data_IF_865882638012
#
_entry.id   IF_865882638012
#
_cell.length_a   1.000
_cell.length_b   1.000
_cell.length_c   1.000
_cell.angle_alpha   90.00
_cell.angle_beta   90.00
_cell.angle_gamma   90.00
#
_symmetry.space_group_name_H-M   'P 1'
#
loop_
_entity.id
_entity.type
_entity.pdbx_description
1 polymer ?
#
# COMPACT_ATOMS: atom_id res chain seq x y z
N UNK A 1 -28.02 -3.28 11.06
CA UNK A 1 -28.90 -2.97 10.19
C UNK A 1 -27.97 -2.10 8.97
N UNK A 2 -28.13 -2.17 7.38
CA UNK A 2 -27.65 -1.67 6.48
C UNK A 2 -29.06 -1.09 5.70
N UNK A 3 -28.30 -0.09 5.63
CA UNK A 3 -29.02 1.10 4.64
C UNK A 3 -28.18 1.35 3.45
N UNK A 4 -28.65 2.45 2.68
CA UNK A 4 -27.98 3.12 1.20
C UNK A 4 -28.54 4.59 1.47
N UNK A 5 -27.67 5.31 1.12
CA UNK A 5 -28.02 6.70 1.23
C UNK A 5 -28.00 7.08 -0.33
N UNK A 6 -29.49 7.95 -0.95
CA UNK A 6 -28.80 8.80 -2.14
C UNK A 6 -28.46 10.08 -2.12
N UNK A 7 -27.19 10.20 -2.87
CA UNK A 7 -26.97 12.02 -2.85
C UNK A 7 -26.94 12.23 -4.14
N UNK A 8 -27.73 13.11 -4.98
CA UNK A 8 -27.92 14.00 -5.53
C UNK A 8 -26.84 14.93 -5.74
N UNK A 9 -26.21 14.45 -7.17
CA UNK A 9 -25.38 15.71 -7.79
C UNK A 9 -25.95 16.89 -7.76
N UNK A 10 -25.60 18.27 -7.37
CA UNK A 10 -26.08 19.59 -7.50
C UNK A 10 -25.70 20.23 -8.72
N UNK A 11 -26.45 20.80 -9.59
CA UNK A 11 -26.38 21.40 -10.72
C UNK A 11 -24.74 22.13 -10.78
N UNK A 12 -24.30 23.03 -9.83
CA UNK A 12 -23.01 23.53 -9.59
C UNK A 12 -21.88 22.88 -9.60
N UNK A 13 -21.90 21.25 -9.56
CA UNK A 13 -20.97 20.33 -9.88
C UNK A 13 -20.99 20.18 -11.20
N UNK A 14 -20.12 20.22 -12.40
CA UNK A 14 -20.13 20.07 -13.46
C UNK A 14 -18.87 18.59 -13.97
N UNK A 15 -18.34 18.70 -12.57
CA UNK A 15 -17.09 17.56 -12.79
C UNK A 15 -17.11 16.78 -12.38
N UNK A 16 -16.64 15.26 -12.88
CA UNK A 16 -17.24 13.72 -12.05
C UNK A 16 -15.98 13.76 -10.98
N UNK A 17 -14.55 14.20 -11.48
CA UNK A 17 -13.62 14.33 -10.13
C UNK A 17 -14.23 15.04 -9.10
N UNK A 18 -14.52 16.17 -9.65
CA UNK A 18 -14.84 16.95 -8.24
C UNK A 18 -16.16 16.30 -7.32
N UNK A 19 -16.98 15.73 -8.01
CA UNK A 19 -18.09 14.85 -7.31
C UNK A 19 -17.75 14.10 -6.36
N UNK A 20 -16.69 13.30 -6.89
CA UNK A 20 -16.14 12.18 -6.17
C UNK A 20 -15.04 12.99 -5.04
N UNK A 21 -14.42 13.83 -5.02
CA UNK A 21 -13.28 14.65 -4.61
C UNK A 21 -14.23 14.80 -3.09
N UNK A 22 -15.46 15.54 -3.20
CA UNK A 22 -16.40 16.22 -2.77
C UNK A 22 -17.54 14.75 -1.69
N UNK A 23 -17.62 13.54 -2.59
CA UNK A 23 -17.95 12.41 -1.36
C UNK A 23 -16.82 12.31 -1.03
N UNK A 24 -15.80 11.73 -0.90
CA UNK A 24 -14.41 11.54 -0.34
C UNK A 24 -14.30 12.29 0.95
N UNK A 25 -14.81 13.77 0.80
CA UNK A 25 -14.36 14.20 1.58
C UNK A 25 -15.49 14.08 2.66
N UNK A 26 -16.67 14.55 2.29
CA UNK A 26 -18.00 13.97 2.96
C UNK A 26 -18.01 12.98 3.92
N UNK A 27 -17.36 11.34 3.23
CA UNK A 27 -17.29 10.49 4.02
C UNK A 27 -16.41 10.52 4.82
N UNK A 28 -15.17 11.18 5.01
CA UNK A 28 -14.32 11.45 6.06
C UNK A 28 -14.57 11.99 7.13
N UNK A 29 -15.47 13.44 6.91
CA UNK A 29 -16.46 14.06 7.70
C UNK A 29 -16.66 13.27 8.66
N UNK A 30 -18.10 12.58 8.05
CA UNK A 30 -18.81 11.81 8.97
C UNK A 30 -18.57 11.01 9.57
N UNK A 31 -17.22 10.33 9.20
CA UNK A 31 -16.57 9.46 9.96
C UNK A 31 -16.00 9.77 11.04
N UNK A 32 -14.99 11.21 10.75
CA UNK A 32 -14.51 12.20 11.75
C UNK A 32 -15.61 12.17 13.11
N UNK A 33 -17.02 12.48 12.62
CA UNK A 33 -17.67 13.17 13.36
C UNK A 33 -18.44 12.12 14.12
N UNK A 34 -18.67 10.71 13.82
CA UNK A 34 -18.87 9.92 14.32
C UNK A 34 -17.84 9.39 15.59
N UNK A 35 -16.63 9.20 15.36
CA UNK A 35 -15.43 9.38 15.69
C UNK A 35 -15.96 10.52 17.44
N UNK A 36 -15.49 11.86 17.17
CA UNK A 36 -15.52 12.76 17.78
C UNK A 36 -17.01 12.71 19.03
N UNK A 37 -18.41 12.19 18.69
CA UNK A 37 -19.49 12.28 19.05
C UNK A 37 -19.10 11.17 20.24
N UNK A 38 -18.59 10.07 19.96
CA UNK A 38 -18.43 8.32 20.74
C UNK A 38 -16.88 8.42 21.44
N UNK A 39 -16.29 9.65 21.90
CA UNK A 39 -14.70 9.86 22.59
C UNK A 39 -13.87 8.74 21.67
N UNK A 40 -13.81 8.97 20.63
CA UNK A 40 -13.00 8.26 19.56
C UNK A 40 -12.82 7.01 19.30
N UNK A 41 -14.20 6.25 19.99
CA UNK A 41 -14.41 4.83 19.82
C UNK A 41 -15.20 4.39 18.85
N UNK A 42 -14.33 3.20 18.58
CA UNK A 42 -15.66 2.40 17.35
C UNK A 42 -16.71 1.84 17.80
N UNK A 43 -17.50 2.76 17.08
CA UNK A 43 -19.30 2.02 17.72
C UNK A 43 -20.06 1.03 16.42
N UNK A 44 -19.02 0.56 15.53
CA UNK A 44 -19.39 -0.36 14.35
C UNK A 44 -19.97 0.18 13.54
N UNK A 45 -20.16 1.86 13.13
CA UNK A 45 -20.23 2.48 12.08
C UNK A 45 -19.40 2.76 11.08
N UNK A 46 -19.90 2.13 9.75
CA UNK A 46 -18.59 2.14 8.37
C UNK A 46 -19.36 2.21 7.37
N UNK A 47 -18.95 3.36 6.66
CA UNK A 47 -19.55 3.47 5.06
C UNK A 47 -18.33 2.72 4.39
N UNK A 48 -19.55 1.76 3.60
CA UNK A 48 -18.49 0.98 3.07
C UNK A 48 -18.35 1.69 1.76
N UNK A 49 -18.66 2.10 1.14
CA UNK A 49 -18.23 2.61 -0.32
C UNK A 49 -19.41 4.06 -0.11
N UNK A 50 -18.80 5.60 -0.93
CA UNK A 50 -19.72 6.69 -1.28
C UNK A 50 -19.16 7.32 -2.34
N UNK A 51 -19.66 6.75 -3.82
CA UNK A 51 -19.27 6.95 -4.93
C UNK A 51 -20.64 7.04 -5.45
N UNK A 52 -20.59 8.02 -7.03
CA UNK A 52 -21.28 7.50 -8.08
C UNK A 52 -20.81 6.61 -9.10
N UNK A 53 -19.69 6.26 -8.76
CA UNK A 53 -19.28 4.91 -9.84
C UNK A 53 -18.93 3.63 -9.57
N UNK A 54 -18.79 3.46 -8.16
CA UNK A 54 -18.69 2.46 -7.57
C UNK A 54 -19.79 1.85 -6.67
N UNK A 55 -19.72 0.47 -6.18
CA UNK A 55 -20.73 0.53 -5.07
C UNK A 55 -20.25 -0.80 -4.94
N UNK A 56 -19.95 -1.30 -3.45
CA UNK A 56 -19.32 -2.39 -2.78
C UNK A 56 -20.27 -3.16 -2.11
N UNK A 57 -20.69 -4.67 -2.12
CA UNK A 57 -21.16 -5.29 -1.47
C UNK A 57 -20.68 -6.45 -0.73
N UNK A 58 -20.43 -6.09 0.53
CA UNK A 58 -19.30 -7.11 1.11
C UNK A 58 -20.11 -6.99 2.43
N UNK A 59 -19.56 -8.79 3.43
CA UNK A 59 -20.40 -9.34 4.55
C UNK A 59 -19.62 -10.47 4.63
N UNK A 60 -20.60 -10.92 6.19
CA UNK A 60 -19.69 -12.08 7.06
C UNK A 60 -20.68 -13.39 6.45
N UNK A 61 -20.44 -13.78 5.35
CA UNK A 61 -21.18 -15.14 4.63
C UNK A 61 -19.91 -15.60 3.60
N UNK A 62 -20.64 -16.60 3.36
CA UNK A 62 -19.65 -17.84 2.46
C UNK A 62 -19.56 -17.23 1.10
N UNK A 63 -18.85 -16.95 0.25
CA UNK A 63 -18.93 -16.51 -0.97
C UNK A 63 -20.06 -16.87 -1.83
N UNK A 64 -20.45 -17.98 -2.15
CA UNK A 64 -21.65 -18.50 -2.37
C UNK A 64 -23.01 -17.89 -1.62
N UNK A 65 -23.27 -17.46 -1.43
CA UNK A 65 -24.00 -16.88 -0.44
C UNK A 65 -24.50 -15.12 -0.53
N UNK A 66 -23.50 -14.78 -1.24
CA UNK A 66 -23.50 -13.31 -1.52
C UNK A 66 -24.89 -12.47 -2.35
N UNK A 67 -25.32 -13.47 -3.30
CA UNK A 67 -26.45 -13.48 -3.91
C UNK A 67 -27.69 -13.50 -3.64
N UNK A 68 -27.90 -14.58 -2.36
CA UNK A 68 -28.42 -14.65 -1.34
C UNK A 68 -28.90 -13.95 -0.69
N UNK A 69 -28.12 -12.94 0.38
CA UNK A 69 -27.96 -12.28 0.96
C UNK A 69 -28.46 -10.76 0.19
N UNK A 70 -27.48 -10.67 -0.54
CA UNK A 70 -27.86 -9.34 -1.38
C UNK A 70 -28.73 -9.58 -2.71
N UNK A 71 -29.96 -9.44 -2.66
CA UNK A 71 -30.98 -9.48 -3.86
C UNK A 71 -30.73 -8.09 -4.55
N UNK A 72 -30.38 -7.38 -4.53
CA UNK A 72 -29.77 -6.18 -5.58
C UNK A 72 -29.16 -7.01 -6.46
N UNK A 73 -28.46 -7.93 -6.28
CA UNK A 73 -27.26 -8.27 -7.28
C UNK A 73 -27.56 -9.45 -8.12
N UNK A 74 -29.23 -9.81 -7.80
CA UNK A 74 -29.58 -10.51 -8.40
C UNK A 74 -31.02 -9.88 -9.48
N UNK A 75 -30.72 -8.61 -9.43
CA UNK A 75 -31.72 -7.49 -10.03
C UNK A 75 -31.25 -7.61 -11.58
N UNK A 76 -31.69 -7.61 -12.77
CA UNK A 76 -31.25 -7.22 -14.01
C UNK A 76 -31.11 -6.02 -14.43
N UNK A 77 -31.71 -5.07 -13.34
CA UNK A 77 -30.55 -3.81 -13.55
C UNK A 77 -29.91 -3.50 -12.87
N UNK A 78 -28.64 -4.70 -12.10
CA UNK A 78 -27.77 -4.51 -11.62
C UNK A 78 -26.34 -4.74 -12.58
N UNK A 79 -26.28 -3.45 -13.80
CA UNK A 79 -25.51 -4.39 -14.98
C UNK A 79 -23.68 -3.54 -14.68
N UNK A 80 -22.70 -3.96 -14.92
CA UNK A 80 -21.77 -3.42 -14.53
C UNK A 80 -20.58 -3.76 -15.35
N UNK A 81 -20.02 -2.78 -16.27
CA UNK A 81 -18.57 -3.28 -16.68
C UNK A 81 -17.53 -3.92 -16.17
N UNK A 82 -17.32 -3.64 -15.00
CA UNK A 82 -16.41 -4.61 -13.85
C UNK A 82 -16.88 -4.68 -12.48
N UNK A 83 -16.08 -5.92 -12.36
CA UNK A 83 -16.90 -6.67 -11.06
C UNK A 83 -15.21 -7.13 -10.59
N UNK A 84 -15.39 -6.76 -9.40
CA UNK A 84 -14.36 -6.75 -8.23
C UNK A 84 -14.73 -7.65 -6.88
N UNK A 85 -14.27 -9.08 -6.68
CA UNK A 85 -14.33 -9.97 -5.53
C UNK A 85 -13.47 -10.45 -5.08
N UNK A 86 -13.47 -11.05 -3.83
CA UNK A 86 -12.45 -11.31 -2.77
C UNK A 86 -13.21 -11.84 -1.71
N UNK A 87 -12.62 -13.03 -1.12
CA UNK A 87 -12.79 -13.94 -0.21
C UNK A 87 -11.21 -13.90 0.60
N UNK A 88 -11.61 -13.41 1.94
CA UNK A 88 -10.75 -13.29 3.06
C UNK A 88 -10.79 -14.58 3.78
N UNK A 89 -9.30 -15.19 3.85
CA UNK A 89 -9.21 -15.45 5.32
C UNK A 89 -8.91 -15.03 6.72
N UNK A 90 -9.26 -15.21 7.31
CA UNK A 90 -8.74 -14.58 9.08
C UNK A 90 -8.49 -15.39 9.80
N UNK A 91 -7.14 -14.76 10.52
CA UNK A 91 -6.22 -15.25 11.51
C UNK A 91 -7.38 -15.03 12.93
N UNK A 92 -8.34 -13.93 12.82
CA UNK A 92 -9.10 -13.94 14.08
C UNK A 92 -10.60 -14.98 13.76
N UNK A 93 -10.56 -15.44 15.23
CA UNK A 93 -12.10 -16.01 14.79
C UNK A 93 -13.13 -15.19 15.08
N UNK A 94 -12.88 -13.59 15.70
CA UNK A 94 -14.12 -12.72 15.92
C UNK A 94 -14.38 -12.23 14.69
N UNK A 95 -15.58 -12.37 14.13
CA UNK A 95 -16.11 -12.07 12.28
C UNK A 95 -16.31 -10.72 12.83
N UNK A 96 -15.54 -9.62 11.58
CA UNK A 96 -16.08 -8.17 11.94
C UNK A 96 -15.90 -7.81 10.05
N UNK A 97 -17.47 -7.12 10.19
CA UNK A 97 -18.21 -6.93 8.81
C UNK A 97 -17.38 -5.70 8.15
N UNK A 98 -16.61 -4.73 8.81
CA UNK A 98 -15.97 -4.03 8.46
C UNK A 98 -14.98 -4.05 7.64
N UNK A 99 -14.37 -5.45 7.93
CA UNK A 99 -12.83 -5.99 7.40
C UNK A 99 -12.81 -6.87 6.44
N UNK A 100 -14.54 -7.19 5.91
CA UNK A 100 -14.55 -7.74 4.25
C UNK A 100 -14.02 -6.93 3.26
N UNK A 101 -13.59 -7.37 2.70
CA UNK A 101 -13.12 -6.88 1.30
C UNK A 101 -14.49 -7.04 0.03
N UNK A 102 -14.01 -6.53 -0.99
CA UNK A 102 -13.69 -5.30 -1.31
C UNK A 102 -13.27 -4.00 -0.28
N UNK A 103 -12.50 -3.02 -0.58
CA UNK A 103 -12.23 -1.87 0.31
C UNK A 103 -12.72 -0.98 -0.53
N UNK A 104 -12.50 0.10 -0.52
CA UNK A 104 -12.99 1.44 -1.61
C UNK A 104 -12.72 1.42 -3.06
N UNK A 105 -11.18 1.34 -2.89
CA UNK A 105 -10.35 1.43 -4.39
C UNK A 105 -9.72 -0.29 -4.70
N UNK A 106 -9.33 -0.94 -3.59
CA UNK A 106 -8.78 -2.33 -3.57
C UNK A 106 -9.82 -3.27 -2.82
N UNK A 107 -8.88 -4.49 -3.37
CA UNK A 107 -8.96 -5.91 -2.72
C UNK A 107 -7.39 -6.30 -2.96
N UNK A 108 -7.08 -7.09 -1.40
CA UNK A 108 -5.80 -7.22 -1.34
C UNK A 108 -5.55 -8.82 -1.30
N UNK A 109 -5.09 -9.71 -1.85
CA UNK A 109 -4.66 -11.06 -1.08
C UNK A 109 -3.06 -11.04 -1.16
N UNK A 110 -3.06 -10.70 0.49
CA UNK A 110 -1.55 -10.83 1.06
C UNK A 110 -1.73 -10.16 2.67
N UNK A 111 -0.27 -9.80 3.14
CA UNK A 111 0.01 -8.98 4.29
C UNK A 111 0.80 -7.47 3.93
N UNK A 112 0.59 -6.65 4.16
CA UNK A 112 1.41 -5.24 4.86
C UNK A 112 2.30 -5.37 5.90
N UNK A 113 3.51 -6.15 5.65
CA UNK A 113 4.23 -6.25 6.84
C UNK A 113 5.03 -4.82 7.40
N UNK A 114 4.87 -3.62 6.59
CA UNK A 114 5.56 -2.51 6.92
C UNK A 114 4.23 -1.63 7.88
N UNK A 115 3.13 -2.22 7.52
CA UNK A 115 2.08 -1.08 8.15
C UNK A 115 1.84 -0.30 9.40
N UNK A 116 3.20 -0.76 10.49
CA UNK A 116 2.99 0.28 11.41
C UNK A 116 3.94 1.66 11.13
N UNK A 117 4.85 1.21 10.45
CA UNK A 117 5.64 2.22 9.88
C UNK A 117 5.23 3.06 8.89
N UNK A 118 4.26 2.46 8.44
CA UNK A 118 3.64 3.56 6.59
C UNK A 118 2.40 4.68 7.32
N UNK A 119 2.05 4.00 8.63
CA UNK A 119 0.43 4.56 9.01
C UNK A 119 1.70 5.71 9.67
N UNK A 120 2.71 5.61 10.30
CA UNK A 120 3.38 6.30 11.31
C UNK A 120 3.90 7.57 10.27
N UNK A 121 4.42 7.69 9.31
CA UNK A 121 4.85 8.41 8.21
C UNK A 121 3.61 9.17 7.34
N UNK A 122 2.14 8.68 7.21
CA UNK A 122 1.38 9.58 6.79
C UNK A 122 0.92 9.69 7.68
N UNK A 123 0.49 9.70 9.05
CA UNK A 123 0.73 10.74 9.93
C UNK A 123 1.32 11.96 10.39
N UNK A 124 2.57 11.84 10.11
CA UNK A 124 3.76 12.53 10.03
C UNK A 124 3.25 13.68 8.83
N UNK A 125 2.54 13.05 7.73
CA UNK A 125 2.57 13.77 6.34
C UNK A 125 1.16 15.03 7.13
N UNK A 126 0.72 14.56 7.83
CA UNK A 126 -0.58 15.67 8.21
C UNK A 126 0.03 17.40 8.41
N UNK A 127 0.77 17.12 8.80
CA UNK A 127 1.45 19.03 9.00
C UNK A 127 2.09 19.42 8.29
N UNK A 128 2.64 18.99 6.79
CA UNK A 128 3.17 19.69 5.80
C UNK A 128 2.69 19.51 4.80
N UNK A 129 1.44 18.23 4.82
CA UNK A 129 0.57 18.37 3.25
C UNK A 129 -0.30 19.09 3.13
N UNK A 130 -0.69 20.36 1.52
CA UNK A 130 -0.86 20.96 1.14
C UNK A 130 -1.49 20.12 -0.45
N UNK A 131 -2.70 21.00 -0.96
CA UNK A 131 -3.10 20.63 -2.06
C UNK A 131 -4.44 21.12 -2.54
N UNK A 132 -4.09 22.18 -3.85
CA UNK A 132 -5.15 23.37 -4.15
C UNK A 132 -6.40 22.51 -4.96
N UNK A 133 -6.96 21.53 -5.00
CA UNK A 133 -8.01 20.06 -4.70
C UNK A 133 -8.57 20.39 -3.72
N UNK A 134 -8.33 20.58 -2.33
CA UNK A 134 -9.11 20.91 -1.40
C UNK A 134 -8.86 21.45 -0.54
N UNK A 135 -7.69 22.81 -0.89
CA UNK A 135 -7.57 23.65 -0.04
C UNK A 135 -7.35 23.54 1.42
N UNK A 136 -8.21 24.35 2.55
CA UNK A 136 -8.60 24.74 3.50
C UNK A 136 -8.95 23.11 4.29
N UNK A 137 -9.99 22.48 3.26
CA UNK A 137 -10.61 21.23 3.77
C UNK A 137 -9.88 20.16 3.63
N UNK A 138 -8.54 20.17 3.50
CA UNK A 138 -7.56 19.54 3.52
C UNK A 138 -7.59 18.95 5.06
N UNK A 139 -7.31 20.03 5.76
CA UNK A 139 -7.32 19.46 7.38
C UNK A 139 -8.28 18.49 7.83
N UNK A 140 -9.38 18.37 7.09
CA UNK A 140 -10.60 17.24 7.73
C UNK A 140 -10.81 16.19 7.13
N UNK A 141 -9.33 15.69 6.19
CA UNK A 141 -9.43 14.49 6.25
C UNK A 141 -9.07 13.42 7.29
N UNK A 142 -7.79 14.59 7.86
CA UNK A 142 -7.32 13.39 8.96
C UNK A 142 -8.46 13.20 10.12
N UNK A 143 -7.78 11.77 10.66
CA UNK A 143 -6.19 11.29 10.75
C UNK A 143 -7.07 10.33 8.87
N UNK A 144 -6.23 10.28 8.43
CA UNK A 144 -6.37 9.13 6.84
C UNK A 144 -6.67 7.63 7.43
N UNK A 145 -6.16 6.85 8.03
CA UNK A 145 -6.17 5.71 8.83
C UNK A 145 -6.33 6.18 10.17
N UNK A 146 -7.56 4.82 11.10
CA UNK A 146 -7.88 5.22 12.18
C UNK A 146 -7.26 3.92 12.52
N UNK A 147 -6.97 4.01 13.91
CA UNK A 147 -6.72 3.05 14.84
C UNK A 147 -7.45 1.83 14.69
N UNK A 148 -7.21 0.44 14.87
CA UNK A 148 -7.50 -1.01 14.86
C UNK A 148 -8.02 -1.38 13.14
N UNK A 149 -7.71 -0.44 11.96
CA UNK A 149 -8.26 -0.98 11.32
C UNK A 149 -6.87 -1.83 10.77
N UNK A 150 -7.53 -2.43 9.31
CA UNK A 150 -6.42 -3.75 8.92
C UNK A 150 -5.65 -3.41 8.00
N UNK A 151 -4.53 -3.72 7.79
CA UNK A 151 -3.27 -3.44 7.27
C UNK A 151 -3.91 -2.61 5.43
N UNK A 152 -5.09 -3.80 4.73
CA UNK A 152 -5.11 -3.21 3.62
C UNK A 152 -6.74 -1.83 3.68
N UNK A 153 -7.13 -1.68 4.85
CA UNK A 153 -7.75 -0.38 5.19
C UNK A 153 -7.00 0.43 4.70
N UNK A 154 -5.57 0.38 5.59
CA UNK A 154 -4.52 1.55 5.97
C UNK A 154 -4.22 1.63 4.12
N UNK A 155 -3.67 0.67 3.83
CA UNK A 155 -3.45 0.79 2.09
C UNK A 155 -4.30 1.83 1.17
N UNK A 156 -5.77 1.19 1.35
CA UNK A 156 -6.81 1.86 0.43
C UNK A 156 -7.18 2.94 1.31
N UNK A 157 -7.29 3.42 2.36
CA UNK A 157 -7.09 5.00 2.73
C UNK A 157 -5.94 6.00 2.33
N UNK A 158 -4.54 5.04 2.24
CA UNK A 158 -3.58 5.73 1.22
C UNK A 158 -3.50 6.08 0.08
N UNK A 159 -3.98 5.00 -0.58
CA UNK A 159 -4.48 5.06 -1.96
C UNK A 159 -5.39 6.06 -2.76
N UNK A 160 -6.49 6.15 -1.62
CA UNK A 160 -7.48 6.82 -2.03
C UNK A 160 -7.25 8.70 -1.58
N UNK A 161 -5.93 8.64 -0.92
CA UNK A 161 -6.09 10.12 -0.51
C UNK A 161 -5.36 10.86 -1.71
N UNK A 162 -3.99 9.92 -2.21
CA UNK A 162 -3.10 10.04 -3.28
C UNK A 162 -3.76 10.69 -4.48
N UNK A 163 -5.07 9.57 -4.61
CA UNK A 163 -5.87 9.71 -6.09
C UNK A 163 -6.78 10.43 -5.68
N UNK A 164 -7.53 10.94 -4.74
CA UNK A 164 -8.41 11.86 -4.24
C UNK A 164 -7.43 13.15 -4.59
N UNK A 165 -6.49 13.21 -4.33
CA UNK A 165 -4.99 14.21 -3.88
C UNK A 165 -4.46 14.62 -5.33
N UNK A 166 -5.18 13.88 -6.62
CA UNK A 166 -4.97 14.32 -7.97
C UNK A 166 -3.79 13.51 -8.69
N UNK A 167 -3.29 12.37 -7.71
CA UNK A 167 -2.40 11.73 -8.84
C UNK A 167 -3.36 10.97 -9.34
N UNK A 168 -2.89 10.28 -10.80
CA UNK A 168 -3.46 9.12 -11.35
C UNK A 168 -3.23 7.64 -10.52
N UNK A 169 -4.45 6.59 -10.61
CA UNK A 169 -4.23 5.81 -10.14
C UNK A 169 -2.92 4.87 -10.05
N UNK A 170 -2.55 4.51 -11.79
CA UNK A 170 -1.39 4.07 -11.56
C UNK A 170 -0.10 4.42 -10.98
N UNK A 171 -0.09 6.25 -10.82
CA UNK A 171 0.97 6.65 -10.31
C UNK A 171 0.53 5.77 -8.90
N UNK A 172 -0.49 6.73 -8.12
CA UNK A 172 -0.51 6.43 -6.69
C UNK A 172 0.44 4.76 -6.03
N UNK A 173 -0.21 4.02 -7.67
CA UNK A 173 0.30 2.25 -7.31
C UNK A 173 1.93 1.97 -7.08
N UNK A 174 2.18 2.68 -8.11
CA UNK A 174 3.57 2.85 -8.42
C UNK A 174 4.47 3.57 -7.39
N UNK A 175 4.14 4.40 -6.33
CA UNK A 175 4.37 5.84 -5.28
C UNK A 175 4.56 4.33 -4.16
N UNK A 176 2.83 3.35 -4.15
CA UNK A 176 2.54 2.97 -2.86
C UNK A 176 3.60 1.18 -3.42
N UNK A 177 3.50 0.92 -4.09
CA UNK A 177 3.95 -0.55 -4.39
C UNK A 177 5.56 -0.68 -5.42
N UNK A 178 6.49 0.40 -5.07
CA UNK A 178 7.24 0.22 -6.18
C UNK A 178 8.14 -0.80 -6.43
N UNK A 179 8.35 -0.79 -7.76
CA UNK A 179 9.29 -2.24 -7.96
C UNK A 179 10.66 -2.66 -7.68
N UNK A 180 11.37 -3.18 -7.63
CA UNK A 180 12.77 -3.54 -7.48
C UNK A 180 13.72 -2.89 -8.59
N UNK A 181 13.54 -1.56 -8.05
CA UNK A 181 14.48 -0.70 -8.89
C UNK A 181 16.21 -0.44 -8.67
N UNK A 182 16.13 -0.49 -7.13
CA UNK A 182 17.67 -0.35 -6.43
C UNK A 182 18.47 -1.77 -7.28
N UNK A 183 19.30 -1.32 -7.52
CA UNK A 183 20.67 -2.43 -8.23
C UNK A 183 20.32 -3.19 -9.78
N UNK A 184 19.14 -2.31 -10.08
CA UNK A 184 18.06 -3.13 -11.71
C UNK A 184 19.34 -2.21 -12.77
N UNK A 185 20.15 -3.22 -13.30
CA UNK A 185 21.02 -2.50 -14.16
C UNK A 185 20.19 -2.66 -15.97
N UNK A 186 18.90 -3.62 -15.81
CA UNK A 186 18.40 -3.51 -16.91
C UNK A 186 16.84 -2.38 -17.42
N UNK A 187 17.10 -1.79 -15.92
CA UNK A 187 15.80 -0.73 -15.89
C UNK A 187 16.22 0.60 -16.25
N UNK A 188 14.97 1.12 -17.03
CA UNK A 188 15.68 2.83 -18.20
C UNK A 188 15.56 3.63 -17.00
N UNK A 189 16.54 4.53 -17.60
CA UNK A 189 17.16 5.47 -16.95
C UNK A 189 15.86 6.20 -16.25
N UNK A 190 14.75 6.76 -16.95
CA UNK A 190 13.79 7.84 -16.29
C UNK A 190 13.04 7.02 -15.87
N UNK A 191 12.24 5.61 -15.62
CA UNK A 191 11.63 4.66 -14.87
C UNK A 191 12.78 4.50 -13.34
N UNK A 192 13.80 4.54 -13.60
CA UNK A 192 14.73 4.60 -11.95
C UNK A 192 14.88 5.58 -11.75
N UNK A 193 14.69 7.16 -12.26
CA UNK A 193 14.92 8.42 -11.73
C UNK A 193 13.59 8.50 -11.18
N UNK A 194 12.09 8.12 -11.85
CA UNK A 194 11.00 8.05 -11.40
C UNK A 194 10.60 7.47 -9.87
N UNK A 195 11.30 6.21 -9.57
CA UNK A 195 11.33 5.77 -8.37
C UNK A 195 12.28 6.15 -7.36
N UNK A 196 13.28 6.31 -7.68
CA UNK A 196 14.46 7.08 -6.54
C UNK A 196 13.75 8.63 -6.29
N UNK A 197 13.30 9.03 -7.42
CA UNK A 197 12.67 10.74 -6.67
C UNK A 197 11.38 10.46 -5.67
N UNK A 198 10.52 9.11 -5.62
CA UNK A 198 9.28 9.27 -5.05
C UNK A 198 9.78 8.14 -4.08
N UNK A 199 10.90 7.93 -3.76
CA UNK A 199 11.36 6.50 -2.17
C UNK A 199 11.84 7.86 -1.55
N UNK A 200 11.98 9.19 -1.79
CA UNK A 200 12.50 10.25 -0.66
C UNK A 200 10.84 10.65 -0.10
N UNK A 201 9.54 10.68 -1.07
CA UNK A 201 8.48 10.93 -0.60
C UNK A 201 7.51 9.91 -0.03
N UNK A 202 7.55 8.78 -0.17
CA UNK A 202 6.59 7.77 -0.23
C UNK A 202 7.40 6.59 0.40
N UNK A 203 7.72 6.09 1.71
CA UNK A 203 8.18 4.72 2.11
C UNK A 203 7.50 3.57 1.38
N UNK A 204 7.97 2.15 0.97
CA UNK A 204 6.91 1.26 -0.26
C UNK A 204 6.09 0.64 1.28
N UNK A 205 5.26 0.31 0.80
CA UNK A 205 4.24 -0.38 1.76
C UNK A 205 4.31 -1.87 1.10
N UNK A 206 5.15 -2.57 1.76
CA UNK A 206 6.22 -3.79 1.47
C UNK A 206 5.25 -5.31 2.37
N UNK A 207 5.30 -6.16 1.96
CA UNK A 207 4.71 -7.37 2.09
C UNK A 207 4.61 -8.16 1.01
N UNK A 208 4.04 -9.36 1.35
CA UNK A 208 3.46 -10.08 0.35
C UNK A 208 2.06 -9.43 -0.36
N UNK A 209 2.25 -9.18 -1.58
CA UNK A 209 0.67 -8.29 -2.05
C UNK A 209 0.17 -8.79 -3.50
N UNK A 210 -0.65 -9.40 -3.75
CA UNK A 210 -1.95 -9.38 -4.78
C UNK A 210 -2.83 -8.45 -4.99
N UNK A 211 -2.54 -6.71 -5.42
CA UNK A 211 -3.08 -6.03 -5.57
C UNK A 211 -4.47 -5.87 -6.55
N UNK A 212 -5.54 -5.90 -6.63
CA UNK A 212 -6.03 -5.20 -7.38
C UNK A 212 -6.87 -3.52 -7.17
N UNK A 213 -7.03 -3.02 -8.00
CA UNK A 213 -7.66 -1.73 -7.45
C UNK A 213 -8.28 -1.39 -8.67
N UNK A 214 -9.15 -0.09 -8.45
CA UNK A 214 -10.06 0.46 -9.09
C UNK A 214 -10.47 1.96 -8.90
N UNK A 215 -10.69 3.20 -9.62
CA UNK A 215 -11.64 3.92 -9.51
C UNK A 215 -13.05 4.32 -10.53
N UNK A 216 -12.83 2.68 -10.53
CA UNK A 216 -14.45 2.57 -11.14
C UNK A 216 -14.15 3.13 -13.35
N UNK A 217 -13.24 3.58 -13.58
CA UNK A 217 -13.10 3.92 -14.97
C UNK A 217 -12.06 2.92 -15.41
N UNK A 218 -10.98 2.81 -14.47
CA UNK A 218 -9.88 1.88 -14.73
C UNK A 218 -9.74 0.82 -13.43
N UNK A 219 -9.41 -0.31 -13.74
CA UNK A 219 -9.13 -1.36 -13.49
C UNK A 219 -7.50 -2.12 -13.60
N UNK A 220 -7.03 -2.22 -12.35
CA UNK A 220 -5.56 -2.74 -12.68
C UNK A 220 -5.15 -3.91 -11.43
N UNK A 221 -4.25 -4.50 -11.93
CA UNK A 221 -3.62 -5.41 -10.56
C UNK A 221 -2.06 -4.98 -10.40
N UNK A 222 -1.21 -5.49 -9.48
CA UNK A 222 -0.22 -5.32 -9.42
C UNK A 222 0.06 -6.40 -8.46
N UNK A 223 1.65 -6.53 -8.75
CA UNK A 223 2.25 -7.26 -7.27
C UNK A 223 3.30 -7.16 -6.83
N UNK A 224 3.57 -7.27 -5.00
CA UNK A 224 4.65 -6.75 -4.66
C UNK A 224 5.80 -6.82 -5.30
N UNK A 225 7.29 -5.94 -4.96
CA UNK A 225 8.15 -6.37 -5.52
C UNK A 225 8.45 -8.04 -5.87
N UNK A 226 8.58 -9.15 -5.67
CA UNK A 226 9.13 -10.16 -5.63
C UNK A 226 8.33 -11.06 -5.72
N UNK A 227 6.86 -10.83 -6.21
CA UNK A 227 5.72 -11.48 -6.67
C UNK A 227 5.16 -12.53 -6.01
N UNK A 228 5.13 -12.43 -4.52
CA UNK A 228 5.12 -13.67 -3.46
C UNK A 228 3.69 -13.80 -3.65
N UNK A 229 2.45 -13.73 -4.22
CA UNK A 229 1.45 -14.07 -4.52
C UNK A 229 1.04 -14.11 -6.06
N UNK A 230 0.35 -15.48 -6.53
CA UNK A 230 0.13 -15.67 -7.75
C UNK A 230 -1.59 -14.73 -8.34
N UNK A 231 -1.26 -14.35 -9.75
CA UNK A 231 -2.18 -13.87 -10.25
C UNK A 231 -2.04 -13.91 -12.09
N UNK A 232 -3.20 -14.83 -12.23
CA UNK A 232 -3.50 -15.38 -13.43
C UNK A 232 -4.28 -14.62 -14.44
N UNK A 233 -4.46 -14.61 -15.44
CA UNK A 233 -5.18 -13.40 -16.28
C UNK A 233 -5.70 -14.44 -18.34
N UNK A 234 -7.07 -14.71 -18.23
CA UNK A 234 -6.98 -14.55 -19.87
C UNK A 234 -7.77 -13.56 -20.08
N UNK A 235 -7.70 -13.48 -21.52
CA UNK A 235 -8.32 -12.74 -22.61
C UNK A 235 -9.30 -13.12 -23.42
N UNK A 236 -10.32 -13.01 -23.30
CA UNK A 236 -11.49 -13.74 -24.49
C UNK A 236 -11.78 -12.86 -25.89
N UNK A 237 -11.96 -13.48 -26.86
CA UNK A 237 -12.12 -13.12 -28.27
C UNK A 237 -13.34 -12.03 -28.20
N UNK A 238 -13.88 -11.88 -27.04
CA UNK A 238 -15.40 -11.47 -26.37
C UNK A 238 -14.87 -10.07 -25.77
N UNK A 239 -13.83 -9.87 -25.82
CA UNK A 239 -13.13 -8.65 -24.95
C UNK A 239 -13.35 -8.56 -23.24
N UNK A 240 -14.07 -9.59 -22.97
CA UNK A 240 -13.40 -10.34 -21.41
C UNK A 240 -12.18 -10.75 -20.99
N UNK A 241 -11.58 -9.81 -19.53
CA UNK A 241 -10.37 -9.92 -19.07
C UNK A 241 -10.95 -10.73 -17.52
N UNK A 242 -10.25 -11.75 -17.49
CA UNK A 242 -10.94 -12.51 -16.51
C UNK A 242 -9.20 -12.87 -15.42
N UNK A 243 -9.48 -12.09 -14.25
CA UNK A 243 -8.09 -12.36 -13.65
C UNK A 243 -8.41 -12.90 -11.94
N UNK A 244 -7.55 -13.87 -11.49
CA UNK A 244 -7.75 -14.69 -10.34
C UNK A 244 -6.51 -14.66 -9.75
N UNK A 245 -6.65 -15.40 -8.54
CA UNK A 245 -5.73 -16.07 -8.09
C UNK A 245 -4.88 -17.33 -8.59
N UNK A 246 -5.91 -17.89 -8.92
CA UNK A 246 -6.04 -19.71 -9.40
C UNK A 246 -6.62 -19.41 -11.12
N UNK A 247 -6.09 -20.24 -11.71
CA UNK A 247 -6.74 -20.35 -13.17
C UNK A 247 -7.32 -21.53 -12.93
N UNK A 248 -8.75 -21.60 -13.89
CA UNK A 248 -9.90 -22.10 -14.00
C UNK A 248 -11.23 -21.44 -12.60
N UNK A 249 -11.14 -20.72 -12.11
CA UNK A 249 -11.98 -20.16 -11.49
C UNK A 249 -13.62 -19.69 -12.03
N UNK A 250 -13.60 -19.68 -13.13
CA UNK A 250 -14.71 -19.40 -13.70
C UNK A 250 -14.41 -20.46 -15.72
N UNK A 251 -15.62 -20.99 -15.38
CA UNK A 251 -15.95 -22.02 -17.00
C UNK A 251 -15.72 -20.81 -18.03
N UNK A 252 -14.30 -20.91 -18.72
CA UNK A 252 -14.61 -20.49 -20.15
C UNK A 252 -13.97 -21.35 -21.17
N UNK A 253 -15.07 -21.69 -22.57
CA UNK A 253 -14.64 -22.49 -23.71
C UNK A 253 -13.43 -21.74 -23.76
N UNK A 254 -11.99 -23.18 -24.60
CA UNK A 254 -10.41 -22.87 -24.75
C UNK A 254 -10.46 -22.35 -25.96
N UNK A 255 -11.62 -22.35 -27.06
CA UNK A 255 -11.71 -22.16 -28.34
C UNK A 255 -11.76 -20.40 -28.39
N UNK A 256 -12.28 -19.79 -26.99
CA UNK A 256 -12.48 -18.30 -26.76
C UNK A 256 -11.45 -17.53 -26.35
N UNK A 257 -10.23 -17.65 -25.88
CA UNK A 257 -9.42 -17.86 -24.84
C UNK A 257 -8.05 -17.26 -26.22
N UNK A 258 -8.24 -15.70 -26.36
CA UNK A 258 -7.00 -15.20 -27.10
C UNK A 258 -5.78 -15.34 -25.73
N UNK A 259 -6.08 -15.17 -24.83
CA UNK A 259 -4.29 -14.83 -24.36
C UNK A 259 -4.95 -15.66 -22.95
N UNK A 260 -3.84 -16.46 -22.55
CA UNK A 260 -3.30 -16.62 -21.12
C UNK A 260 -2.21 -16.24 -20.36
N UNK A 261 -2.10 -15.99 -19.26
CA UNK A 261 -0.41 -15.17 -18.69
C UNK A 261 -1.01 -15.05 -17.50
N UNK A 262 0.43 -14.70 -16.83
CA UNK A 262 0.69 -14.79 -15.33
C UNK A 262 0.84 -13.18 -15.05
N UNK A 263 0.98 -12.65 -13.98
CA UNK A 263 1.09 -11.33 -13.97
C UNK A 263 2.69 -11.50 -12.74
N UNK A 264 3.89 -10.86 -13.21
CA UNK A 264 5.03 -11.00 -13.33
C UNK A 264 5.18 -9.88 -11.73
N UNK A 265 6.52 -10.17 -11.00
CA UNK A 265 6.78 -9.27 -10.07
C UNK A 265 7.38 -7.56 -10.77
N UNK A 266 6.81 -6.61 -9.99
CA UNK A 266 7.15 -5.83 -10.89
C UNK A 266 6.27 -4.76 -11.72
N UNK A 267 5.23 -6.06 -12.71
CA UNK A 267 4.56 -5.73 -13.44
C UNK A 267 2.84 -5.32 -13.55
N UNK A 268 2.24 -4.27 -14.00
CA UNK A 268 1.18 -3.94 -13.60
C UNK A 268 0.45 -4.61 -14.83
N UNK A 269 -0.71 -4.82 -14.83
CA UNK A 269 -2.32 -4.80 -15.49
C UNK A 269 -3.07 -3.96 -15.43
N UNK A 270 -2.87 -3.58 -16.49
CA UNK A 270 -4.14 -1.82 -16.54
C UNK A 270 -5.09 -2.50 -17.48
N UNK A 271 -6.69 -1.81 -17.46
CA UNK A 271 -7.60 -2.26 -18.25
C UNK A 271 -8.51 -0.82 -18.05
N UNK A 272 -8.32 0.02 -19.59
CA UNK A 272 -8.59 1.66 -19.44
C UNK A 272 -9.99 1.17 -19.85
N UNK A 273 -11.57 1.83 -19.06
CA UNK A 273 -12.97 0.90 -19.79
C UNK A 273 -12.90 2.52 -20.98
N UNK A 274 -12.31 3.08 -20.48
CA UNK A 274 -12.86 4.89 -21.19
C UNK A 274 -11.96 4.56 -22.37
N UNK A 275 -10.88 3.95 -22.53
CA UNK A 275 -10.21 3.47 -23.85
C UNK A 275 -10.83 2.00 -24.58
N UNK A 276 -11.14 1.65 -23.71
CA UNK A 276 -11.79 0.32 -24.61
C UNK A 276 -10.46 -0.68 -24.54
N UNK A 277 -9.17 -0.66 -23.37
CA UNK A 277 -7.79 -1.43 -23.85
C UNK A 277 -7.56 -1.84 -22.63
N UNK A 278 -6.48 -2.69 -22.94
CA UNK A 278 -5.19 -2.96 -22.25
C UNK A 278 -4.41 -2.17 -22.38
N UNK A 279 -3.84 -1.74 -21.52
CA UNK A 279 -2.40 -0.50 -21.34
C UNK A 279 -1.41 -1.39 -21.07
N UNK A 280 -0.22 -1.63 -21.74
CA UNK A 280 0.71 -2.10 -21.35
C UNK A 280 1.65 -1.69 -20.74
N UNK A 281 2.18 -2.62 -19.49
CA UNK A 281 2.92 -1.87 -18.58
C UNK A 281 4.06 -0.79 -18.75
N UNK A 282 4.82 -1.66 -19.66
CA UNK A 282 5.61 -0.18 -20.48
C UNK A 282 5.08 1.10 -21.47
N UNK A 283 3.76 1.28 -21.80
CA UNK A 283 3.64 2.20 -22.24
C UNK A 283 2.88 2.81 -20.97
N UNK A 284 2.61 2.54 -19.66
CA UNK A 284 2.22 3.18 -18.77
C UNK A 284 3.27 3.66 -18.26
N UNK A 285 4.30 2.80 -17.75
CA UNK A 285 5.22 3.29 -17.11
C UNK A 285 6.59 4.03 -17.53
N UNK A 286 6.56 4.23 -18.61
CA UNK A 286 7.00 5.57 -19.91
C UNK A 286 6.43 6.70 -19.25
N UNK A 287 5.34 6.41 -20.04
CA UNK A 287 4.69 7.70 -19.45
C UNK A 287 4.58 8.65 -18.24
N UNK A 288 3.97 7.79 -17.44
CA UNK A 288 4.27 8.25 -15.80
C UNK A 288 5.94 8.39 -15.57
N UNK A 289 6.77 7.91 -16.33
CA UNK A 289 8.23 8.19 -15.88
C UNK A 289 9.07 9.45 -16.86
N UNK A 290 8.20 9.37 -17.94
CA UNK A 290 8.85 10.62 -18.38
C UNK A 290 8.00 12.33 -18.27
N UNK A 291 6.62 12.42 -17.35
CA UNK A 291 5.59 13.33 -17.47
C UNK A 291 6.29 14.35 -16.63
N UNK A 292 7.61 14.20 -16.05
CA UNK A 292 8.08 15.12 -15.49
C UNK A 292 9.61 15.14 -15.45
N UNK A 293 10.52 15.90 -15.79
CA UNK A 293 12.15 15.66 -15.09
C UNK A 293 12.19 15.30 -14.03
N UNK A 294 12.31 14.03 -13.24
CA UNK A 294 12.42 13.38 -12.56
C UNK A 294 14.55 13.62 -12.09
N UNK A 295 15.22 13.36 -13.28
CA UNK A 295 16.95 13.07 -13.41
C UNK A 295 17.25 14.59 -13.03
N UNK A 296 16.84 15.50 -13.63
CA UNK A 296 16.87 17.16 -13.15
C UNK A 296 16.65 17.52 -12.07
N UNK A 297 15.62 16.74 -11.25
CA UNK A 297 15.30 17.30 -9.99
C UNK A 297 16.03 16.53 -8.93
N UNK A 298 16.59 15.09 -9.35
CA UNK A 298 17.07 14.68 -8.39
C UNK A 298 18.84 15.49 -8.54
N UNK A 299 19.25 15.44 -9.74
CA UNK A 299 20.68 16.17 -10.00
C UNK A 299 20.62 17.22 -8.92
N UNK A 300 19.18 18.55 -8.88
CA UNK A 300 19.02 19.62 -8.36
C UNK A 300 19.30 19.69 -6.81
N UNK A 301 18.76 18.32 -6.19
CA UNK A 301 17.74 18.42 -5.08
C UNK A 301 18.81 17.16 -3.82
N UNK A 302 19.26 16.34 -4.24
CA UNK A 302 19.96 15.26 -3.63
C UNK A 302 21.57 15.54 -3.45
N UNK A 303 21.80 14.98 -2.56
CA UNK A 303 23.51 14.85 -1.91
C UNK A 303 24.17 13.49 -1.97
N UNK A 304 24.52 12.89 -2.56
CA UNK A 304 25.10 11.74 -2.46
C UNK A 304 26.45 11.53 -1.40
N UNK A 305 26.28 11.25 -0.63
CA UNK A 305 27.44 11.52 0.41
C UNK A 305 28.79 10.65 0.15
N UNK A 306 28.63 9.85 -0.58
CA UNK A 306 29.79 9.45 -0.91
C UNK A 306 30.50 9.97 -2.12
N UNK A 307 29.75 11.11 -2.80
CA UNK A 307 30.61 11.61 -3.84
C UNK A 307 31.60 12.94 -3.14
N UNK A 308 30.99 13.10 -1.71
CA UNK A 308 31.36 14.29 -0.83
C UNK A 308 32.92 13.92 -0.63
N UNK A 309 33.92 14.96 -0.64
CA UNK A 309 35.20 14.93 -0.16
C UNK A 309 35.46 14.55 1.26
N UNK A 310 36.80 13.14 1.70
CA UNK A 310 36.39 12.64 2.47
C UNK A 310 36.84 13.71 3.92
N UNK A 311 36.25 13.75 5.20
CA UNK A 311 36.90 14.79 5.64
C UNK A 311 37.40 13.91 6.50
N UNK A 312 38.75 14.21 7.09
CA UNK A 312 40.30 13.86 8.15
C UNK A 312 39.02 13.41 9.58
N UNK A 313 38.80 12.24 9.86
CA UNK A 313 38.10 11.77 11.33
C UNK A 313 38.79 12.81 12.22
N UNK A 314 37.38 13.24 12.83
CA UNK A 314 38.34 14.04 14.26
C UNK A 314 39.27 12.80 15.28
N UNK A 315 40.19 13.35 15.91
CA UNK A 315 40.79 13.25 16.68
C UNK A 315 40.15 12.72 17.81
N UNK A 316 40.76 11.17 18.33
CA UNK A 316 39.71 10.73 19.54
C UNK A 316 40.19 11.57 20.83
N UNK A 317 39.20 11.57 21.65
CA UNK A 317 39.16 12.16 22.81
C UNK A 317 39.92 11.09 23.65
N UNK A 318 41.15 11.80 24.26
CA UNK A 318 42.19 10.73 25.14
C UNK A 318 41.64 11.19 26.55
N UNK A 319 40.74 12.15 26.53
CA UNK A 319 40.72 12.27 28.15
C UNK A 319 39.94 11.47 29.16
N UNK A 320 39.39 9.96 28.88
CA UNK A 320 39.25 9.04 29.30
C UNK A 320 39.75 7.84 28.44
N UNK A 321 39.62 6.96 29.63
CA UNK A 321 40.45 5.53 28.63
C UNK A 321 39.45 4.43 27.95
N UNK A 322 39.73 3.88 26.98
CA UNK A 322 39.13 3.09 26.37
C UNK A 322 38.30 1.86 27.56
N UNK A 323 38.75 1.49 28.70
CA UNK A 323 38.25 0.64 28.96
C UNK A 323 37.41 1.24 29.85
N UNK A 324 37.28 2.26 30.53
CA UNK A 324 36.26 3.07 31.41
C UNK A 324 35.18 3.39 30.19
N UNK A 325 35.39 3.82 29.17
CA UNK A 325 34.28 3.99 28.18
C UNK A 325 33.41 2.64 28.09
N UNK A 326 34.14 1.64 28.06
CA UNK A 326 33.94 0.50 27.60
C UNK A 326 32.78 0.06 28.81
N UNK A 327 33.28 -0.29 29.85
CA UNK A 327 32.48 -0.35 31.13
C UNK A 327 31.64 0.37 31.37
N UNK A 328 31.49 1.79 30.85
CA UNK A 328 30.38 2.56 31.51
C UNK A 328 29.01 2.17 30.64
N UNK A 329 29.77 2.07 29.40
CA UNK A 329 28.27 1.46 28.00
C UNK A 329 28.21 -0.40 28.48
N UNK A 330 28.72 -0.96 29.50
CA UNK A 330 28.41 -2.67 29.98
C UNK A 330 29.05 -3.57 29.29
N UNK A 331 30.45 -2.83 27.87
CA UNK A 331 31.05 -3.92 26.89
C UNK A 331 31.76 -4.82 28.21
N UNK A 332 31.55 -6.24 27.43
CA UNK A 332 32.42 -6.95 27.87
C UNK A 332 33.39 -7.90 27.25
N UNK A 333 34.16 -8.68 27.77
CA UNK A 333 35.26 -9.21 26.85
C UNK A 333 34.19 -10.73 25.48
N UNK A 334 32.85 -10.94 26.06
CA UNK A 334 32.63 -11.60 25.57
C UNK A 334 31.78 -10.25 23.72
N UNK A 335 31.60 -9.84 24.33
CA UNK A 335 31.42 -8.46 22.98
C UNK A 335 32.84 -8.62 22.65
N UNK A 336 33.65 -7.81 23.21
CA UNK A 336 34.62 -7.73 22.27
C UNK A 336 35.20 -8.95 21.54
N UNK A 337 35.35 -9.89 22.07
CA UNK A 337 35.75 -10.96 21.29
C UNK A 337 35.57 -12.13 20.38
N UNK A 338 33.52 -12.07 20.95
CA UNK A 338 33.14 -13.43 20.73
C UNK A 338 32.19 -12.56 19.04
N UNK A 339 31.55 -11.49 19.59
CA UNK A 339 30.84 -10.51 18.86
C UNK A 339 31.69 -9.49 18.04
N UNK A 340 32.27 -8.54 18.75
CA UNK A 340 32.82 -7.57 17.44
C UNK A 340 34.14 -8.58 16.57
N UNK A 341 34.64 -9.11 16.91
CA UNK A 341 36.19 -10.19 16.65
C UNK A 341 35.68 -10.40 15.36
N UNK A 342 34.86 -11.38 15.01
CA UNK A 342 34.19 -11.95 13.57
C UNK A 342 33.73 -11.08 12.29
N UNK A 343 32.96 -9.39 13.25
CA UNK A 343 32.74 -8.25 12.59
C UNK A 343 33.77 -7.80 11.46
N UNK A 344 34.57 -7.53 12.78
CA UNK A 344 36.37 -6.83 11.97
C UNK A 344 36.74 -7.38 11.24
N UNK A 345 37.10 -8.81 11.42
CA UNK A 345 38.10 -9.87 10.53
C UNK A 345 37.36 -10.61 9.28
N UNK A 346 36.12 -10.67 9.55
CA UNK A 346 35.48 -11.49 7.66
C UNK A 346 34.51 -10.65 7.43
N UNK A 347 33.74 -9.66 8.30
CA UNK A 347 33.13 -8.54 8.09
C UNK A 347 31.31 -9.16 8.05
N UNK A 348 31.10 -10.25 8.90
CA UNK A 348 30.15 -11.20 9.14
C UNK A 348 30.01 -10.93 10.22
N UNK A 349 28.94 -11.46 10.67
CA UNK A 349 27.86 -11.56 12.72
C UNK A 349 28.64 -12.80 13.05
N UNK A 350 28.77 -12.65 14.55
CA UNK A 350 29.52 -14.14 15.00
C UNK A 350 28.43 -15.00 15.06
N UNK A 351 28.96 -16.35 14.70
CA UNK A 351 27.81 -17.51 14.37
C UNK A 351 28.20 -18.52 15.76
N UNK A 352 26.96 -18.89 16.39
CA UNK A 352 26.37 -19.40 17.75
C UNK A 352 26.02 -20.68 17.37
N UNK A 353 25.50 -22.01 18.41
CA UNK A 353 24.66 -22.65 18.49
C UNK A 353 24.32 -22.82 20.02
N UNK A 354 23.48 -23.75 20.65
CA UNK A 354 22.76 -24.09 21.47
C UNK A 354 21.38 -23.05 21.43
N UNK A 355 20.38 -22.75 22.67
CA UNK A 355 19.24 -21.93 22.69
C UNK A 355 20.24 -20.87 23.84
N UNK A 356 19.45 -19.80 24.13
CA UNK A 356 19.57 -18.85 25.06
C UNK A 356 19.32 -18.96 26.20
N UNK A 357 19.87 -19.86 27.15
CA UNK A 357 19.61 -19.87 28.42
C UNK A 357 19.89 -18.56 29.62
N UNK A 358 20.05 -18.41 29.14
CA UNK A 358 20.78 -16.48 30.26
C UNK A 358 19.02 -16.21 30.58
N UNK A 359 19.10 -15.68 31.79
CA UNK A 359 17.30 -14.82 32.17
C UNK A 359 16.96 -13.86 30.66
N UNK A 360 15.59 -13.30 30.74
CA UNK A 360 15.14 -12.33 30.05
C UNK A 360 15.52 -11.03 30.71
N UNK A 361 15.94 -9.95 29.94
CA UNK A 361 16.56 -8.76 30.39
C UNK A 361 16.20 -8.50 31.80
N UNK A 362 14.65 -8.01 31.80
CA UNK A 362 14.38 -7.83 33.07
C UNK A 362 14.42 -8.55 34.58
N UNK A 363 14.51 -9.55 34.17
CA UNK A 363 15.08 -10.95 35.39
C UNK A 363 16.62 -10.74 35.92
N UNK A 364 17.21 -10.38 34.67
CA UNK A 364 18.92 -10.69 34.89
C UNK A 364 18.96 -9.56 36.17
N UNK A 365 20.14 -10.81 36.94
CA UNK A 365 21.18 -10.05 37.95
C UNK A 365 21.91 -9.35 37.79
N UNK A 366 22.24 -9.21 35.99
CA UNK A 366 23.21 -8.48 35.49
C UNK A 366 22.38 -7.30 34.97
N UNK A 367 23.45 -6.15 34.63
CA UNK A 367 22.96 -5.04 33.71
C UNK A 367 22.65 -5.60 32.46
N UNK A 368 21.69 -5.03 31.89
CA UNK A 368 21.31 -5.12 30.38
C UNK A 368 21.44 -4.02 29.67
N UNK A 369 21.86 -3.88 28.59
CA UNK A 369 21.66 -2.54 27.60
C UNK A 369 19.89 -2.76 27.11
N UNK A 370 19.08 -0.83 26.96
CA UNK A 370 18.15 -1.38 26.26
C UNK A 370 17.40 -1.71 24.62
#
# INVERSE_FOLDING_TARGET
>A
FHRQIFIGRTPDITDDEEYEARLYLLRKVISGRIYAENDNKDIGAYCVSLSARTIVYKGMFLAYQVGAYYKDLIDPRFETALILVHQRFSTNTFPSWKLAHPYRMVAHNGEINTVRGNNNWMAARQASVDSELFGNNISKLWPISYDGQSDTACFDNALEFLFQGGYRLSHAMMMLIPEAWAGNKLMDADRKAFYEYHAALMEPWDGPAAVVFTDGRQIGATLDRNGLRPARYIVTDDDRVIMASEAGVLPVPEEKIVKKWRLQPGRMLLIDLEKGRIVSDEELKSEIATKHPYKTWLANTQLILEDLKPVEPRALRKDVSLLDRQQAFGYSQEDTKLLMSPMATTGQEAVGSMGTDTPISAMSDKSKLL
#
